data_IF_194991592406
#
_entry.id   IF_194991592406
#
_cell.length_a   1.000
_cell.length_b   1.000
_cell.length_c   1.000
_cell.angle_alpha   90.00
_cell.angle_beta   90.00
_cell.angle_gamma   90.00
#
_symmetry.space_group_name_H-M   'P 1'
#
loop_
_entity.id
_entity.type
_entity.pdbx_description
1 polymer ?
#
# COMPACT_ATOMS: atom_id res chain seq x y z
N UNK A 1 -45.09 -9.29 -4.24
CA UNK A 1 -45.01 -7.73 -3.96
C UNK A 1 -43.34 -7.98 -3.47
N UNK A 2 -42.65 -7.72 -4.65
CA UNK A 2 -41.01 -7.87 -4.19
C UNK A 2 -41.34 -6.50 -3.69
N UNK A 3 -40.45 -6.11 -2.37
CA UNK A 3 -40.54 -4.50 -1.65
C UNK A 3 -39.63 -3.76 -2.17
N UNK A 4 -40.64 -2.27 -2.34
CA UNK A 4 -39.57 -1.15 -2.30
C UNK A 4 -38.18 -1.24 -1.69
N UNK A 5 -38.03 -2.13 -0.73
CA UNK A 5 -37.12 -1.99 0.33
C UNK A 5 -35.97 -2.91 -0.45
N UNK A 6 -36.52 -4.05 -1.06
CA UNK A 6 -35.57 -4.90 -1.59
C UNK A 6 -34.96 -4.36 -3.18
N UNK A 7 -36.08 -3.67 -3.92
CA UNK A 7 -35.33 -2.56 -4.89
C UNK A 7 -34.08 -1.59 -4.37
N UNK A 8 -34.24 -0.87 -3.44
CA UNK A 8 -33.13 0.21 -3.25
C UNK A 8 -31.72 -0.58 -2.75
N UNK A 9 -32.07 -1.61 -1.84
CA UNK A 9 -30.53 -2.63 -1.46
C UNK A 9 -30.17 -2.77 -2.57
N UNK A 10 -30.68 -3.26 -3.70
CA UNK A 10 -30.31 -3.97 -5.15
C UNK A 10 -29.26 -2.97 -5.63
N UNK A 11 -30.25 -1.62 -6.18
CA UNK A 11 -29.41 -0.50 -6.53
C UNK A 11 -28.20 -0.07 -5.80
N UNK A 12 -28.41 0.03 -4.28
CA UNK A 12 -26.96 0.60 -3.61
C UNK A 12 -26.00 -0.30 -3.95
N UNK A 13 -26.32 -2.12 -3.46
CA UNK A 13 -25.70 -2.92 -4.05
C UNK A 13 -24.43 -2.23 -5.05
N UNK A 14 -25.46 -2.49 -6.11
CA UNK A 14 -24.66 -1.98 -7.87
C UNK A 14 -24.06 -0.88 -8.20
N UNK A 15 -24.69 0.28 -7.13
CA UNK A 15 -23.68 1.51 -7.34
C UNK A 15 -22.55 1.34 -6.68
N UNK A 16 -22.50 0.65 -5.17
CA UNK A 16 -21.20 0.37 -4.52
C UNK A 16 -20.15 -0.45 -5.78
N UNK A 17 -20.66 -1.37 -6.37
CA UNK A 17 -19.97 -2.28 -7.02
C UNK A 17 -19.32 -1.27 -8.37
N UNK A 18 -20.00 -0.72 -9.16
CA UNK A 18 -19.61 0.34 -10.11
C UNK A 18 -18.43 1.27 -9.55
N UNK A 19 -18.63 1.60 -8.36
CA UNK A 19 -17.72 2.11 -7.65
C UNK A 19 -16.45 1.92 -7.08
N UNK A 20 -16.63 0.53 -6.94
CA UNK A 20 -15.58 0.03 -6.50
C UNK A 20 -14.72 -0.41 -8.03
N UNK A 21 -15.26 -0.66 -8.97
CA UNK A 21 -14.45 -1.19 -10.36
C UNK A 21 -13.96 0.29 -11.01
N UNK A 22 -15.23 1.52 -11.04
CA UNK A 22 -13.92 2.90 -10.97
C UNK A 22 -12.83 3.11 -10.39
N UNK A 23 -12.36 2.67 -8.89
CA UNK A 23 -11.28 2.72 -8.07
C UNK A 23 -10.46 1.84 -8.60
N UNK A 24 -10.95 0.18 -8.70
CA UNK A 24 -10.38 -0.37 -9.30
C UNK A 24 -9.56 -0.41 -10.80
N UNK A 25 -10.12 -0.22 -11.78
CA UNK A 25 -9.66 0.39 -13.09
C UNK A 25 -9.07 1.74 -12.92
N UNK A 26 -8.73 2.41 -12.02
CA UNK A 26 -8.48 4.06 -11.86
C UNK A 26 -8.97 4.72 -13.10
N UNK A 27 -10.38 4.71 -12.81
CA UNK A 27 -10.88 5.44 -14.07
C UNK A 27 -11.30 7.09 -12.44
N UNK A 28 -10.89 7.93 -12.47
CA UNK A 28 -10.70 8.69 -11.71
C UNK A 28 -12.12 9.71 -11.72
N UNK A 29 -12.41 10.04 -13.00
CA UNK A 29 -13.76 11.08 -13.43
C UNK A 29 -14.81 9.86 -12.87
N UNK A 30 -14.74 8.66 -13.50
CA UNK A 30 -16.04 7.95 -12.85
C UNK A 30 -16.13 7.67 -11.48
N UNK A 31 -14.83 7.51 -10.97
CA UNK A 31 -14.65 7.30 -8.97
C UNK A 31 -15.07 8.94 -8.19
N UNK A 32 -14.81 9.63 -9.23
CA UNK A 32 -15.63 10.83 -8.09
C UNK A 32 -17.14 10.82 -9.01
N UNK A 33 -17.61 10.71 -9.78
CA UNK A 33 -19.34 10.88 -10.30
C UNK A 33 -19.82 9.91 -8.81
N UNK A 34 -19.34 8.29 -9.06
CA UNK A 34 -19.76 7.36 -8.26
C UNK A 34 -19.87 7.88 -6.80
N UNK A 35 -18.68 8.05 -6.33
CA UNK A 35 -18.48 8.09 -4.82
C UNK A 35 -19.58 9.24 -4.36
N UNK A 36 -20.84 10.27 -5.54
CA UNK A 36 -21.06 11.03 -4.84
C UNK A 36 -22.40 10.62 -4.81
N UNK A 37 -23.07 9.39 -4.88
CA UNK A 37 -24.30 8.60 -5.65
C UNK A 37 -24.29 7.01 -4.78
N UNK A 38 -23.36 6.94 -3.80
CA UNK A 38 -23.20 5.74 -2.86
C UNK A 38 -23.33 6.26 -1.45
N UNK A 39 -24.27 5.73 -0.61
CA UNK A 39 -24.68 6.44 0.27
C UNK A 39 -23.68 6.06 1.62
N UNK A 40 -23.24 4.08 1.77
CA UNK A 40 -21.74 4.16 2.54
C UNK A 40 -20.65 3.44 1.72
N UNK A 41 -20.06 4.40 1.32
CA UNK A 41 -18.54 4.57 1.03
C UNK A 41 -17.57 3.41 1.50
N UNK A 42 -17.78 3.97 2.94
CA UNK A 42 -17.08 3.20 4.58
C UNK A 42 -17.13 1.49 4.27
N UNK A 43 -18.44 1.30 3.99
CA UNK A 43 -18.80 -0.28 3.51
C UNK A 43 -18.32 -1.39 2.26
N UNK A 44 -18.41 0.14 1.12
CA UNK A 44 -17.80 -0.43 0.02
C UNK A 44 -16.24 -1.36 0.47
N UNK A 45 -16.27 -2.74 0.50
CA UNK A 45 -15.01 -3.69 1.10
C UNK A 45 -15.15 -4.75 -0.59
N UNK A 46 -14.43 -5.04 -1.11
CA UNK A 46 -14.32 -6.49 -1.61
C UNK A 46 -13.09 -6.79 -1.65
N UNK A 47 -13.04 -7.64 -2.46
CA UNK A 47 -11.41 -8.43 -2.74
C UNK A 47 -10.77 -8.06 -4.03
N UNK A 48 -9.53 -7.70 -4.14
CA UNK A 48 -9.09 -7.13 -4.75
C UNK A 48 -7.17 -8.04 -4.72
N UNK A 49 -5.72 -7.73 -4.21
CA UNK A 49 -5.51 -8.56 -4.05
C UNK A 49 -5.26 -9.72 -2.70
N UNK A 50 -6.49 -9.11 -2.08
CA UNK A 50 -6.58 -9.45 -0.49
C UNK A 50 -7.99 -9.29 -0.38
N UNK A 51 -8.68 -10.15 0.54
CA UNK A 51 -10.06 -9.72 1.04
C UNK A 51 -9.82 -8.14 1.71
N UNK A 52 -11.34 -7.52 1.97
CA UNK A 52 -11.67 -6.50 2.74
C UNK A 52 -10.83 -5.42 2.04
N UNK A 53 -10.67 -5.45 1.20
CA UNK A 53 -9.56 -4.35 0.55
C UNK A 53 -10.65 -2.84 0.34
N UNK A 54 -10.69 -1.38 0.56
CA UNK A 54 -11.61 -0.38 0.83
C UNK A 54 -11.22 0.31 -0.47
N UNK A 55 -12.32 1.20 -0.74
CA UNK A 55 -12.15 2.43 -1.44
C UNK A 55 -11.11 3.36 -0.68
N UNK A 56 -10.61 3.16 0.16
CA UNK A 56 -9.59 4.17 1.30
C UNK A 56 -8.63 3.57 0.56
N UNK A 57 -8.41 2.18 0.64
CA UNK A 57 -7.24 1.70 -0.01
C UNK A 57 -6.78 1.92 -1.19
N UNK A 58 -7.94 1.76 -1.94
CA UNK A 58 -7.32 1.99 -3.74
C UNK A 58 -7.22 3.39 -4.10
N UNK A 59 -7.88 4.51 -3.49
CA UNK A 59 -7.94 5.64 -3.53
C UNK A 59 -6.20 5.77 -3.32
N UNK A 60 -5.69 5.29 -1.92
CA UNK A 60 -4.33 5.70 -1.42
C UNK A 60 -3.39 5.12 -2.21
N UNK A 61 -3.48 3.52 -3.24
CA UNK A 61 -2.56 3.44 -4.08
C UNK A 61 -2.75 3.56 -5.64
N UNK A 62 -3.65 4.71 -5.72
CA UNK A 62 -3.95 5.67 -7.21
C UNK A 62 -3.50 6.87 -6.99
N UNK A 63 -3.26 7.27 -5.67
CA UNK A 63 -2.85 8.86 -5.59
C UNK A 63 -3.91 9.83 -5.86
N UNK A 64 -4.80 9.48 -5.18
CA UNK A 64 -5.85 10.43 -5.10
C UNK A 64 -6.40 11.20 -3.79
N UNK A 65 -5.42 12.13 -3.70
CA UNK A 65 -5.30 12.97 -2.52
C UNK A 65 -6.54 13.37 -2.23
N UNK A 66 -7.51 14.07 -2.94
CA UNK A 66 -8.68 14.57 -2.66
C UNK A 66 -9.79 13.74 -1.96
N UNK A 67 -9.71 12.60 -2.94
CA UNK A 67 -11.07 11.66 -2.72
C UNK A 67 -10.31 10.82 -1.18
N UNK A 68 -8.90 10.30 -1.16
CA UNK A 68 -8.47 10.10 0.37
C UNK A 68 -8.64 11.05 1.56
N UNK A 69 -8.89 12.16 1.03
CA UNK A 69 -9.55 12.98 2.39
C UNK A 69 -11.00 13.24 2.44
N UNK A 70 -11.76 13.00 1.30
CA UNK A 70 -13.29 13.04 1.37
C UNK A 70 -13.58 11.79 2.43
N UNK A 71 -12.79 10.41 1.47
CA UNK A 71 -13.03 9.12 2.24
C UNK A 71 -13.03 9.02 3.60
N UNK A 72 -11.96 9.83 4.08
CA UNK A 72 -11.78 10.30 6.01
C UNK A 72 -12.40 11.13 6.65
N UNK A 73 -12.18 12.23 5.49
CA UNK A 73 -13.32 13.37 6.74
C UNK A 73 -14.56 13.47 5.83
N UNK A 74 -15.07 13.42 5.10
CA UNK A 74 -16.66 13.46 4.44
C UNK A 74 -17.44 11.85 4.71
N UNK A 75 -16.61 10.71 4.25
CA UNK A 75 -17.44 9.46 4.22
C UNK A 75 -16.80 8.60 5.89
N UNK A 76 -16.07 9.06 6.29
CA UNK A 76 -15.37 8.64 7.99
C UNK A 76 -15.03 6.86 7.71
N UNK A 77 -14.93 7.01 6.89
CA UNK A 77 -13.67 5.66 6.18
C UNK A 77 -12.29 5.53 7.50
N UNK A 78 -11.90 4.89 8.44
CA UNK A 78 -10.98 5.03 9.09
C UNK A 78 -9.45 4.47 8.58
N UNK A 79 -8.85 5.45 8.75
CA UNK A 79 -7.28 5.24 7.99
C UNK A 79 -6.93 4.53 8.58
N UNK A 80 -6.64 3.56 9.89
CA UNK A 80 -6.32 2.53 10.30
C UNK A 80 -6.84 0.94 10.16
N UNK A 81 -7.78 1.16 9.30
CA UNK A 81 -8.24 -0.17 8.74
C UNK A 81 -7.48 -0.93 8.02
N UNK A 82 -7.52 -2.00 8.32
CA UNK A 82 -6.62 -3.07 7.40
C UNK A 82 -7.33 -4.17 6.76
N UNK A 83 -6.71 -4.62 5.53
CA UNK A 83 -7.74 -5.43 4.84
C UNK A 83 -6.90 -7.05 5.74
N UNK A 84 -7.40 -8.02 4.81
CA UNK A 84 -7.09 -9.72 5.69
C UNK A 84 -5.83 -9.79 5.52
N UNK A 85 -4.74 -9.14 5.14
CA UNK A 85 -3.38 -9.44 5.27
C UNK A 85 -2.65 -8.20 5.82
N UNK A 86 -3.58 -7.48 6.82
CA UNK A 86 -2.63 -6.28 7.41
C UNK A 86 -2.20 -4.95 6.83
N UNK A 87 -2.42 -4.82 5.48
CA UNK A 87 -2.41 -3.80 4.58
C UNK A 87 -2.80 -2.77 5.24
N UNK A 88 -2.63 -1.38 5.63
CA UNK A 88 -3.44 -0.22 5.62
C UNK A 88 -3.08 0.51 4.26
N UNK A 89 -4.07 2.06 4.27
CA UNK A 89 -3.71 2.95 3.20
C UNK A 89 -2.96 3.14 2.66
N UNK A 90 -1.57 3.56 4.19
CA UNK A 90 -0.09 3.47 3.79
C UNK A 90 0.88 3.06 2.93
N UNK A 91 0.40 1.26 2.77
CA UNK A 91 1.22 -0.10 2.62
C UNK A 91 0.32 0.92 1.27
N UNK A 92 -0.43 0.78 0.89
CA UNK A 92 -1.14 1.21 -0.45
C UNK A 92 -0.49 2.10 -1.38
N UNK A 93 -0.40 3.27 -0.27
CA UNK A 93 0.56 4.57 -1.07
C UNK A 93 1.97 4.13 -1.19
N UNK A 94 2.11 3.31 -0.51
CA UNK A 94 3.82 2.99 -0.64
C UNK A 94 3.41 2.07 -2.23
N UNK A 95 2.91 1.00 -2.21
CA UNK A 95 2.79 -0.08 -3.90
C UNK A 95 2.40 1.61 -4.82
N UNK A 96 1.78 2.47 -4.78
CA UNK A 96 1.39 3.38 -5.59
C UNK A 96 2.37 4.04 -5.77
N UNK A 97 4.12 4.18 -4.89
CA UNK A 97 4.69 5.57 -4.72
C UNK A 97 4.07 7.07 -4.74
N UNK A 98 3.48 7.03 -3.79
CA UNK A 98 2.72 8.57 -3.77
C UNK A 98 3.05 8.45 -2.70
N UNK A 99 3.52 9.72 -2.29
CA UNK A 99 4.18 10.48 -0.78
C UNK A 99 3.22 11.89 -0.57
N UNK A 100 2.35 12.35 -1.37
CA UNK A 100 1.80 13.46 -0.82
C UNK A 100 0.24 12.49 -0.25
N UNK A 101 -0.45 11.39 -0.46
CA UNK A 101 -0.91 10.63 0.52
C UNK A 101 -0.19 10.23 1.29
N UNK A 102 1.08 9.63 1.66
CA UNK A 102 1.26 9.24 3.07
C UNK A 102 2.04 9.99 4.08
N UNK A 103 2.10 11.53 3.00
CA UNK A 103 2.34 12.74 4.13
C UNK A 103 0.64 13.10 4.88
N UNK A 104 -0.08 13.14 4.21
CA UNK A 104 -2.20 13.68 5.07
C UNK A 104 -1.85 12.53 5.31
N UNK A 105 -1.75 10.82 5.27
CA UNK A 105 -2.38 9.97 6.17
C UNK A 105 -1.47 10.10 7.68
N UNK A 106 0.19 10.29 7.76
CA UNK A 106 0.95 10.50 8.53
C UNK A 106 0.55 11.77 9.54
N UNK A 107 0.88 12.85 9.13
CA UNK A 107 0.76 13.91 9.11
C UNK A 107 -0.13 14.36 10.06
N UNK A 108 -1.63 14.38 9.33
CA UNK A 108 -2.66 15.20 9.18
C UNK A 108 -3.28 14.23 10.16
N UNK A 109 -3.74 12.94 9.54
CA UNK A 109 -4.42 12.15 9.92
C UNK A 109 -3.95 10.74 11.50
N UNK A 110 -2.07 11.22 11.74
CA UNK A 110 -1.75 11.38 12.80
C UNK A 110 -1.24 8.85 12.86
N UNK A 111 -1.36 8.94 11.69
CA UNK A 111 -1.32 7.51 11.39
C UNK A 111 0.17 6.50 11.82
N UNK A 112 0.22 5.70 12.52
CA UNK A 112 1.79 4.83 12.45
C UNK A 112 2.32 4.41 11.26
N UNK A 113 3.68 5.27 11.60
CA UNK A 113 4.49 4.76 9.61
C UNK A 113 4.96 3.35 10.45
N UNK A 114 5.32 3.17 11.15
CA UNK A 114 5.71 1.89 11.82
C UNK A 114 5.06 0.40 11.88
N UNK A 115 3.42 1.02 11.31
CA UNK A 115 2.42 -0.37 11.62
C UNK A 115 2.98 -1.60 10.49
N UNK A 116 3.09 -2.85 10.36
CA UNK A 116 3.40 -3.93 9.87
C UNK A 116 2.24 -4.68 9.24
N UNK A 117 2.67 -5.19 8.49
CA UNK A 117 1.41 -6.14 7.53
C UNK A 117 1.34 -7.48 8.78
N UNK A 118 0.91 -9.06 8.72
CA UNK A 118 1.03 -9.92 9.11
C UNK A 118 1.82 -10.74 9.28
N UNK A 119 3.03 -10.69 7.71
CA UNK A 119 4.40 -11.39 7.84
C UNK A 119 5.34 -10.12 8.21
N UNK A 120 5.12 -9.30 9.01
CA UNK A 120 6.01 -8.70 9.65
C UNK A 120 6.64 -7.63 8.92
N UNK A 121 6.02 -7.35 7.43
CA UNK A 121 6.51 -6.52 6.85
C UNK A 121 6.08 -5.05 6.96
N UNK A 122 7.21 -4.11 6.96
CA UNK A 122 6.65 -2.67 7.39
C UNK A 122 6.50 -1.92 5.84
N UNK A 123 6.15 -0.59 5.62
CA UNK A 123 5.84 0.17 4.97
C UNK A 123 7.17 0.18 3.58
N UNK A 124 8.36 0.20 4.04
CA UNK A 124 9.42 0.38 3.49
C UNK A 124 10.04 -1.05 2.91
N UNK A 125 9.54 -1.84 3.25
CA UNK A 125 9.60 -3.55 2.85
C UNK A 125 8.75 -3.37 1.61
N UNK A 126 7.32 -3.08 1.44
CA UNK A 126 6.77 -3.19 0.53
C UNK A 126 6.67 -2.02 -0.64
N UNK A 127 7.79 -1.02 -0.06
CA UNK A 127 8.24 0.34 -1.16
C UNK A 127 9.18 -0.06 -1.90
N UNK A 128 9.70 -0.71 -1.07
CA UNK A 128 11.24 -1.51 -1.94
C UNK A 128 11.01 -2.70 -2.76
N UNK A 129 9.88 -3.55 -2.75
CA UNK A 129 9.68 -4.34 -3.43
C UNK A 129 8.86 -4.40 -4.52
N UNK A 130 7.85 -2.91 -4.61
CA UNK A 130 7.65 -2.02 -5.70
C UNK A 130 8.10 -1.24 -6.01
N UNK A 131 9.48 -0.81 -5.86
CA UNK A 131 9.90 0.21 -6.59
C UNK A 131 9.64 1.75 -6.63
N UNK A 132 9.35 1.99 -4.98
CA UNK A 132 8.99 3.31 -4.66
C UNK A 132 9.89 3.77 -3.84
N UNK A 133 10.65 4.40 -4.90
CA UNK A 133 11.82 4.94 -4.59
C UNK A 133 11.74 6.02 -3.67
N UNK A 134 10.27 7.34 -4.26
CA UNK A 134 9.99 8.26 -3.68
C UNK A 134 9.30 8.45 -2.07
N UNK A 135 8.75 7.43 -2.06
CA UNK A 135 8.15 6.83 -0.68
C UNK A 135 9.49 6.37 0.29
N UNK A 136 10.65 5.45 -0.27
CA UNK A 136 11.25 5.22 0.22
C UNK A 136 12.34 6.33 0.85
N UNK A 137 12.48 7.53 0.48
CA UNK A 137 13.39 8.50 0.26
C UNK A 137 12.34 9.22 1.26
N UNK A 138 11.44 9.63 1.44
CA UNK A 138 10.19 9.90 2.52
C UNK A 138 10.69 9.67 3.36
N UNK A 139 9.66 8.15 4.18
CA UNK A 139 9.87 7.66 5.40
C UNK A 139 12.00 7.94 5.91
N UNK A 140 12.73 7.76 4.81
CA UNK A 140 14.06 7.84 5.30
C UNK A 140 14.52 8.66 5.77
N UNK A 141 14.00 10.34 5.12
CA UNK A 141 14.42 11.41 5.31
C UNK A 141 13.86 11.85 6.34
N UNK A 142 12.74 11.30 6.72
CA UNK A 142 11.78 12.07 8.19
C UNK A 142 12.16 11.60 9.42
N UNK A 143 13.10 9.73 9.25
CA UNK A 143 13.42 9.22 10.48
C UNK A 143 11.75 8.49 10.85
N UNK A 144 11.14 8.62 10.17
CA UNK A 144 9.68 7.33 10.32
C UNK A 144 10.02 6.24 10.17
N UNK A 145 11.57 5.69 10.07
CA UNK A 145 11.19 4.15 9.62
C UNK A 145 12.71 3.61 10.26
N UNK A 146 12.59 2.59 10.18
CA UNK A 146 13.54 1.57 10.65
C UNK A 146 14.23 0.57 9.32
N UNK A 147 15.54 1.16 8.99
CA UNK A 147 16.05 0.06 8.52
C UNK A 147 16.88 -1.03 8.31
N UNK A 148 16.97 -1.24 9.51
CA UNK A 148 17.09 -2.67 10.04
C UNK A 148 16.30 -3.68 10.12
N UNK A 149 14.81 -2.99 10.03
CA UNK A 149 14.09 -3.91 10.38
C UNK A 149 14.20 -5.13 9.44
N UNK A 150 13.10 -6.11 10.44
CA UNK A 150 13.53 -7.38 9.49
C UNK A 150 11.62 -8.26 9.53
N UNK A 151 11.32 -8.97 8.70
CA UNK A 151 9.78 -9.50 8.67
C UNK A 151 10.33 -11.04 9.54
N UNK A 152 9.37 -11.77 9.70
CA UNK A 152 9.21 -12.69 10.28
C UNK A 152 9.79 -13.92 9.52
N UNK A 153 10.34 -13.69 8.61
CA UNK A 153 11.39 -14.65 7.91
C UNK A 153 12.61 -14.45 8.01
N UNK A 154 12.70 -12.90 8.91
CA UNK A 154 14.18 -12.72 8.63
C UNK A 154 14.94 -12.03 7.59
N UNK A 155 14.03 -11.55 6.70
CA UNK A 155 13.85 -10.76 5.21
C UNK A 155 14.12 -9.30 5.49
N UNK A 156 15.18 -8.84 5.30
CA UNK A 156 15.39 -7.06 5.47
C UNK A 156 14.82 -6.65 4.28
N UNK A 157 14.90 -5.41 4.08
CA UNK A 157 14.38 -4.18 3.16
C UNK A 157 15.20 -4.50 1.75
N UNK A 158 16.48 -4.91 1.91
CA UNK A 158 17.43 -5.58 1.06
C UNK A 158 16.70 -6.62 0.08
N UNK A 159 16.23 -7.77 0.93
CA UNK A 159 15.28 -8.67 0.39
C UNK A 159 14.19 -8.62 -0.62
N UNK A 160 13.87 -7.56 -0.67
CA UNK A 160 12.62 -6.87 -1.19
C UNK A 160 13.12 -5.65 -2.31
N UNK A 161 14.34 -5.47 -1.89
CA UNK A 161 14.64 -4.75 -3.36
C UNK A 161 15.17 -5.42 -4.68
N UNK A 162 15.51 -7.19 -4.30
CA UNK A 162 16.16 -7.55 -4.89
C UNK A 162 16.00 -7.41 -6.41
N UNK A 163 14.71 -6.71 -6.98
CA UNK A 163 14.14 -6.86 -8.22
C UNK A 163 14.59 -5.71 -9.03
N UNK A 164 15.58 -4.29 -8.26
CA UNK A 164 15.20 -3.20 -8.36
C UNK A 164 16.52 -2.29 -7.75
N UNK A 165 17.41 -2.63 -8.84
CA UNK A 165 18.75 -1.53 -9.02
C UNK A 165 18.45 -0.94 -8.14
N UNK A 166 17.90 -0.21 -8.75
CA UNK A 166 17.91 1.96 -8.05
C UNK A 166 17.70 1.97 -6.82
N UNK A 167 16.65 1.03 -5.99
CA UNK A 167 16.42 0.92 -4.79
C UNK A 167 17.46 -0.09 -4.02
N UNK A 168 18.42 -1.03 -4.27
CA UNK A 168 19.69 -1.68 -4.40
C UNK A 168 20.44 -0.41 -4.21
N UNK A 169 20.50 0.09 -4.94
CA UNK A 169 21.73 1.37 -5.22
C UNK A 169 21.98 2.05 -3.98
N UNK A 170 20.38 2.57 -3.91
CA UNK A 170 20.17 3.48 -3.00
C UNK A 170 20.48 2.77 -1.76
N UNK A 171 19.65 2.11 -1.06
CA UNK A 171 20.02 1.19 0.03
C UNK A 171 21.81 1.29 0.48
N UNK A 172 22.30 0.52 -0.47
CA UNK A 172 23.32 0.62 -0.16
C UNK A 172 24.45 1.73 0.27
N UNK A 173 24.19 2.51 -0.84
CA UNK A 173 25.13 3.73 -0.75
C UNK A 173 24.33 4.88 0.09
N UNK A 174 23.41 5.23 -0.06
CA UNK A 174 22.76 6.28 1.27
C UNK A 174 22.62 6.06 1.91
N UNK A 175 22.04 4.50 2.51
CA UNK A 175 21.76 4.20 3.55
C UNK A 175 22.30 3.26 4.51
N UNK A 176 23.68 2.90 4.06
CA UNK A 176 24.54 2.11 4.63
C UNK A 176 23.67 0.61 5.05
N UNK A 177 22.98 0.23 4.13
CA UNK A 177 22.18 -1.29 4.65
C UNK A 177 22.90 -2.27 4.02
N UNK A 178 23.65 -3.40 4.76
CA UNK A 178 24.50 -4.67 4.79
C UNK A 178 23.74 -5.18 3.47
N UNK A 179 24.71 -5.50 2.24
CA UNK A 179 23.95 -6.73 1.08
C UNK A 179 24.74 -7.89 1.82
N UNK A 180 25.12 -8.24 3.11
CA UNK A 180 25.39 -9.56 3.21
C UNK A 180 24.81 -10.23 4.59
N UNK A 181 23.39 -9.52 4.64
CA UNK A 181 22.44 -9.31 5.30
C UNK A 181 22.16 -11.12 5.23
N UNK A 182 21.71 -12.11 6.09
CA UNK A 182 21.14 -13.29 6.17
C UNK A 182 19.71 -13.24 6.36
N UNK A 183 19.14 -13.92 5.72
CA UNK A 183 17.55 -14.54 6.69
C UNK A 183 17.36 -15.53 7.45
N UNK A 184 16.24 -15.59 7.87
CA UNK A 184 15.61 -17.00 8.84
C UNK A 184 16.45 -18.28 7.86
N UNK A 185 16.08 -18.45 6.45
CA UNK A 185 16.55 -19.48 5.84
C UNK A 185 18.18 -19.65 5.14
N UNK A 186 18.75 -18.62 5.52
CA UNK A 186 20.20 -18.53 5.20
C UNK A 186 20.05 -17.93 3.61
N UNK A 187 19.28 -17.28 3.45
CA UNK A 187 19.22 -16.49 1.95
C UNK A 187 19.91 -14.92 2.00
N UNK A 188 20.87 -14.73 1.04
CA UNK A 188 20.96 -13.49 0.59
C UNK A 188 20.17 -12.65 -0.31
N UNK A 189 20.56 -11.38 -0.39
CA UNK A 189 19.99 -10.66 -1.64
C UNK A 189 20.01 -11.00 -2.80
N UNK A 190 21.50 -12.06 -3.01
CA UNK A 190 22.23 -12.24 -4.12
C UNK A 190 21.63 -14.09 -4.95
N UNK A 191 20.71 -14.58 -3.73
CA UNK A 191 19.48 -15.49 -3.87
C UNK A 191 18.38 -15.16 -4.16
N UNK A 192 17.52 -13.74 -3.43
CA UNK A 192 16.72 -13.18 -4.28
C UNK A 192 16.60 -13.04 -5.62
N UNK A 193 17.21 -11.97 -5.33
CA UNK A 193 17.81 -11.62 -6.90
C UNK A 193 18.26 -12.75 -8.21
N UNK A 194 18.80 -13.91 -7.65
CA UNK A 194 19.04 -14.87 -8.69
C UNK A 194 17.41 -15.94 -8.94
N UNK A 195 16.55 -16.20 -7.58
CA UNK A 195 15.45 -16.31 -7.90
C UNK A 195 14.03 -15.37 -8.41
N UNK A 196 14.57 -13.89 -9.12
CA UNK A 196 13.88 -13.27 -9.42
C UNK A 196 14.39 -12.67 -11.16
N UNK A 197 15.67 -13.41 -10.92
CA UNK A 197 16.22 -13.32 -12.71
C UNK A 197 17.18 -12.23 -12.48
N UNK A 198 17.14 -11.35 -11.72
CA UNK A 198 17.52 -10.25 -11.79
C UNK A 198 19.14 -9.78 -12.16
N UNK A 199 19.49 -9.71 -12.89
CA UNK A 199 21.27 -10.04 -13.47
C UNK A 199 21.48 -8.41 -12.94
N UNK A 200 21.27 -7.65 -12.89
CA UNK A 200 21.72 -5.90 -12.49
C UNK A 200 22.45 -5.61 -11.17
N UNK A 201 21.15 -6.71 -10.07
CA UNK A 201 21.39 -6.90 -8.92
C UNK A 201 22.31 -7.93 -8.53
N UNK A 202 22.52 -8.94 -9.09
CA UNK A 202 23.76 -9.78 -9.40
C UNK A 202 25.46 -9.33 -9.85
N UNK A 203 25.40 -8.47 -10.48
CA UNK A 203 26.44 -7.80 -11.24
C UNK A 203 27.09 -6.64 -10.27
N UNK A 204 26.03 -6.41 -9.61
CA UNK A 204 26.07 -4.71 -8.90
C UNK A 204 26.83 -5.06 -7.56
#
# INVERSE_FOLDING_TARGET
MESLEDSVDSLEHERGDQCWDAFTYKDHDEAVRLLLLVEEPNLVKRTYYCDNTSLLHLSSRNGWLEITKDLITKYHCDPQEKDSVGWTCLHYAAVGNHVDVMQYIINECYCDPMVTDVFGDTILHIAAGSRSLDVMKYLINHQVSNLIATNRCGESILHYAAEHIDIVKYLINNCNCDPVAISSNKRTILHSAAGKNSPDVINY
#
